data_IF_482558889842
#
_entry.id   IF_482558889842
#
_cell.length_a   1.000
_cell.length_b   1.000
_cell.length_c   1.000
_cell.angle_alpha   90.00
_cell.angle_beta   90.00
_cell.angle_gamma   90.00
#
_symmetry.space_group_name_H-M   'P 1'
#
loop_
_entity.id
_entity.type
_entity.pdbx_description
1 polymer ?
#
# COMPACT_ATOMS: atom_id res chain seq x y z
N UNK A 1 25.42 36.10 -0.10
CA UNK A 1 25.51 34.54 0.37
C UNK A 1 24.40 33.81 0.61
N UNK A 2 23.66 32.98 -0.43
CA UNK A 2 22.81 32.19 -0.35
C UNK A 2 23.25 30.83 0.46
N UNK A 3 22.47 30.44 1.30
CA UNK A 3 22.35 29.04 1.96
C UNK A 3 21.86 28.25 1.60
N UNK A 4 22.62 27.45 0.70
CA UNK A 4 22.20 25.90 0.45
C UNK A 4 21.43 25.13 1.19
N UNK A 5 20.65 24.23 1.84
CA UNK A 5 19.96 23.79 2.73
C UNK A 5 21.03 22.21 2.38
N UNK A 6 21.52 22.32 3.27
CA UNK A 6 22.27 20.83 3.38
C UNK A 6 21.67 19.47 4.17
N UNK A 7 20.55 19.35 4.35
CA UNK A 7 19.25 18.76 4.94
C UNK A 7 19.12 17.79 3.44
N UNK A 8 18.60 18.52 2.08
CA UNK A 8 18.49 17.46 1.18
C UNK A 8 19.08 16.40 0.42
N UNK A 9 20.64 17.36 0.57
CA UNK A 9 21.51 16.47 -0.12
C UNK A 9 21.62 14.98 0.56
N UNK A 10 21.85 15.14 1.86
CA UNK A 10 22.19 13.60 2.70
C UNK A 10 20.91 12.81 2.51
N UNK A 11 19.96 13.07 2.52
CA UNK A 11 18.92 12.13 1.92
C UNK A 11 18.86 11.44 0.66
N UNK A 12 18.83 12.24 -0.34
CA UNK A 12 18.83 11.53 -1.57
C UNK A 12 20.00 10.98 -1.61
N UNK A 13 21.84 11.13 -1.15
CA UNK A 13 22.95 10.40 -1.13
C UNK A 13 22.79 8.87 -0.62
N UNK A 14 21.76 8.85 1.26
CA UNK A 14 21.25 8.07 1.20
C UNK A 14 20.62 6.59 0.60
N UNK A 15 19.32 7.28 0.07
CA UNK A 15 18.45 6.55 -0.77
C UNK A 15 19.39 6.10 -1.84
N UNK A 16 19.89 6.83 -2.86
CA UNK A 16 20.95 5.97 -3.89
C UNK A 16 21.50 5.29 -3.40
N UNK A 17 22.49 5.25 -2.28
CA UNK A 17 23.21 4.30 -1.68
C UNK A 17 22.63 3.09 -1.13
N UNK A 18 21.44 3.05 -0.66
CA UNK A 18 20.44 2.24 -0.38
C UNK A 18 20.43 1.62 -1.74
N UNK A 19 19.32 1.99 -2.57
CA UNK A 19 19.17 1.17 -3.84
C UNK A 19 20.41 0.96 -4.45
N UNK A 20 21.47 1.13 -4.65
CA UNK A 20 22.34 0.74 -5.27
C UNK A 20 23.30 -0.62 -4.46
N UNK A 21 23.06 -0.95 -2.88
CA UNK A 21 23.20 -1.71 -2.43
C UNK A 21 22.31 -2.78 -2.33
N UNK A 22 21.23 -2.70 -2.54
CA UNK A 22 19.89 -3.33 -2.81
C UNK A 22 20.21 -4.00 -4.24
N UNK A 23 20.41 -3.25 -5.39
CA UNK A 23 20.80 -3.75 -6.91
C UNK A 23 21.81 -4.51 -6.75
N UNK A 24 23.14 -4.48 -5.59
CA UNK A 24 24.04 -5.24 -6.08
C UNK A 24 23.95 -6.60 -5.09
N UNK A 25 22.95 -6.91 -3.92
CA UNK A 25 22.37 -7.85 -3.91
C UNK A 25 21.54 -8.71 -4.30
N UNK A 26 20.82 -7.95 -4.71
CA UNK A 26 20.12 -9.00 -6.39
C UNK A 26 20.51 -9.04 -7.25
N UNK A 27 21.47 -8.81 -7.83
CA UNK A 27 22.40 -9.23 -9.13
C UNK A 27 23.12 -9.98 -8.24
N UNK A 28 23.84 -9.95 -6.88
CA UNK A 28 24.50 -11.01 -5.87
C UNK A 28 23.88 -12.50 -5.49
N UNK A 29 22.13 -12.37 -5.16
CA UNK A 29 21.80 -13.41 -4.95
C UNK A 29 21.30 -15.06 -5.76
N UNK A 30 22.23 -14.48 -7.00
CA UNK A 30 22.17 -15.57 -7.90
C UNK A 30 23.57 -16.42 -7.28
N UNK A 31 24.44 -16.08 -6.43
CA UNK A 31 25.83 -16.81 -6.47
C UNK A 31 25.30 -17.94 -4.93
N UNK A 32 24.43 -17.81 -4.56
CA UNK A 32 24.21 -18.77 -3.77
C UNK A 32 23.58 -20.33 -3.99
N UNK A 33 24.54 -21.20 -3.57
CA UNK A 33 24.58 -22.72 -3.59
C UNK A 33 22.75 -22.94 -2.82
N UNK A 34 21.96 -22.91 -3.63
CA UNK A 34 20.27 -23.03 -3.02
C UNK A 34 19.82 -24.80 -3.35
N UNK A 35 20.00 -25.88 -2.66
CA UNK A 35 19.43 -27.50 -2.99
C UNK A 35 18.37 -27.01 -4.07
N UNK A 36 18.32 -28.31 -4.44
CA UNK A 36 17.27 -28.31 -5.29
C UNK A 36 15.94 -28.45 -4.78
N UNK A 37 15.67 -28.94 -3.97
CA UNK A 37 14.32 -28.74 -3.07
C UNK A 37 13.95 -27.59 -2.86
N UNK A 38 14.93 -26.32 -2.56
CA UNK A 38 14.58 -25.02 -2.24
C UNK A 38 14.21 -24.52 -3.55
N UNK A 39 15.21 -25.04 -4.67
CA UNK A 39 14.88 -24.54 -5.66
C UNK A 39 14.03 -24.33 -6.70
N UNK A 40 13.57 -25.67 -5.91
CA UNK A 40 11.62 -26.50 -6.68
C UNK A 40 10.53 -25.03 -5.68
N UNK A 41 11.23 -25.19 -4.73
CA UNK A 41 10.05 -24.42 -4.05
C UNK A 41 9.86 -23.04 -4.18
N UNK A 42 10.92 -22.68 -4.35
CA UNK A 42 10.81 -21.27 -4.66
C UNK A 42 10.53 -21.06 -6.26
N UNK A 43 10.68 -21.61 -7.07
CA UNK A 43 10.08 -22.36 -8.17
C UNK A 43 8.48 -22.03 -8.38
N UNK A 44 7.95 -22.87 -7.46
CA UNK A 44 6.31 -23.11 -7.16
C UNK A 44 6.00 -22.05 -6.48
N UNK A 45 6.22 -21.19 -5.97
CA UNK A 45 5.81 -20.18 -5.16
C UNK A 45 5.57 -19.12 -6.17
N UNK A 46 6.86 -18.93 -6.81
CA UNK A 46 6.28 -17.67 -8.00
C UNK A 46 6.03 -17.81 -9.14
N UNK A 47 5.71 -19.19 -9.56
CA UNK A 47 4.46 -20.38 -10.17
C UNK A 47 2.93 -19.55 -10.06
N UNK A 48 2.75 -19.71 -8.41
CA UNK A 48 1.65 -19.20 -7.72
C UNK A 48 1.67 -17.70 -7.53
N UNK A 49 2.59 -17.06 -7.43
CA UNK A 49 2.14 -15.58 -7.45
C UNK A 49 1.94 -15.33 -8.75
N UNK A 50 2.44 -15.52 -9.77
CA UNK A 50 2.23 -14.95 -11.30
C UNK A 50 0.55 -15.67 -11.38
N UNK A 51 0.34 -15.99 -10.84
CA UNK A 51 -1.27 -16.75 -11.49
C UNK A 51 -1.62 -16.08 -10.26
N UNK A 52 -1.84 -15.62 -8.71
CA UNK A 52 -2.37 -14.50 -8.34
C UNK A 52 -2.35 -13.34 -8.85
N UNK A 53 -1.20 -12.91 -9.34
CA UNK A 53 -1.02 -11.49 -9.77
C UNK A 53 -1.82 -10.80 -11.08
N UNK A 54 -1.53 -12.27 -11.81
CA UNK A 54 -2.78 -12.35 -12.83
C UNK A 54 -4.86 -11.89 -12.71
N UNK A 55 -4.65 -13.01 -11.67
CA UNK A 55 -6.01 -13.20 -10.83
C UNK A 55 -6.55 -11.85 -10.87
N UNK A 56 -5.70 -11.04 -9.90
CA UNK A 56 -5.72 -9.85 -9.55
C UNK A 56 -6.02 -8.44 -10.30
N UNK A 57 -5.50 -8.57 -11.28
CA UNK A 57 -5.23 -7.70 -12.73
C UNK A 57 -6.88 -8.02 -13.43
N UNK A 58 -7.15 -9.07 -13.52
CA UNK A 58 -8.54 -9.86 -14.12
C UNK A 58 -9.94 -9.39 -13.13
N UNK A 59 -9.67 -9.12 -11.78
CA UNK A 59 -10.92 -8.64 -10.97
C UNK A 59 -11.40 -7.50 -11.53
N UNK A 60 -12.93 -7.61 -11.94
CA UNK A 60 -13.81 -6.55 -12.00
C UNK A 60 -13.72 -5.34 -11.17
N UNK A 61 -13.61 -5.16 -9.64
CA UNK A 61 -13.22 -4.31 -8.81
C UNK A 61 -11.73 -3.77 -9.36
N UNK A 62 -10.88 -4.36 -9.04
CA UNK A 62 -9.68 -3.50 -9.65
C UNK A 62 -9.69 -3.12 -10.58
N UNK A 63 -10.22 -3.07 -11.81
CA UNK A 63 -10.48 -2.53 -13.28
C UNK A 63 -11.21 -1.74 -12.76
N UNK A 64 -12.29 -1.53 -12.32
CA UNK A 64 -13.25 -0.55 -11.76
C UNK A 64 -12.66 0.24 -11.08
N UNK A 65 -11.58 0.20 -9.84
CA UNK A 65 -11.64 1.17 -9.27
C UNK A 65 -10.22 1.73 -9.99
N UNK A 66 -9.31 1.09 -11.24
CA UNK A 66 -8.73 2.00 -11.71
C UNK A 66 -9.46 2.82 -13.02
N UNK A 67 -10.93 2.71 -13.56
CA UNK A 67 -11.22 3.85 -13.95
C UNK A 67 -12.10 4.71 -13.26
N UNK A 68 -11.88 5.22 -11.88
CA UNK A 68 -12.32 5.67 -11.40
C UNK A 68 -11.51 7.37 -11.64
N UNK A 69 -12.26 8.45 -11.75
CA UNK A 69 -11.77 9.31 -11.77
C UNK A 69 -11.40 9.54 -10.54
N UNK A 70 -10.13 10.92 -9.96
CA UNK A 70 -8.77 10.88 -9.07
C UNK A 70 -8.84 12.08 -9.65
N UNK A 71 -8.29 13.34 -8.40
CA UNK A 71 -7.85 14.13 -8.17
C UNK A 71 -6.46 14.31 -8.41
N UNK A 72 -5.57 13.42 -7.95
CA UNK A 72 -4.13 12.93 -7.86
C UNK A 72 -3.81 12.35 -8.69
N UNK A 73 -4.38 11.55 -9.55
CA UNK A 73 -4.02 10.57 -10.85
C UNK A 73 -2.81 10.73 -12.04
N UNK A 74 -2.63 12.32 -11.69
CA UNK A 74 -1.92 13.09 -12.41
C UNK A 74 -0.56 13.10 -11.79
N UNK A 75 0.17 12.88 -10.78
CA UNK A 75 1.44 13.04 -9.98
C UNK A 75 2.29 13.93 -10.36
N UNK A 76 2.76 13.55 -11.84
CA UNK A 76 3.78 13.93 -12.61
C UNK A 76 3.40 15.15 -13.94
N UNK A 77 2.06 15.09 -13.70
CA UNK A 77 2.03 16.41 -14.46
C UNK A 77 1.83 17.81 -13.62
N UNK A 78 1.23 17.93 -11.95
CA UNK A 78 1.04 18.54 -11.13
C UNK A 78 -0.31 19.64 -11.39
N UNK A 79 -0.88 18.92 -12.05
CA UNK A 79 -2.49 19.35 -12.74
C UNK A 79 -3.18 18.86 -11.66
N UNK A 80 -3.77 19.41 -10.73
CA UNK A 80 -4.44 19.63 -9.94
C UNK A 80 -6.32 19.28 -10.57
N UNK A 81 -6.89 18.20 -10.68
CA UNK A 81 -8.36 18.13 -11.60
C UNK A 81 -9.28 18.56 -9.98
N UNK A 82 -9.14 20.17 -9.87
CA UNK A 82 -9.88 21.11 -9.19
C UNK A 82 -11.39 20.02 -9.09
N UNK A 83 -12.44 19.48 -10.00
CA UNK A 83 -13.27 19.33 -9.87
C UNK A 83 -13.17 18.03 -9.47
N UNK A 84 -12.50 17.14 -9.54
CA UNK A 84 -12.21 15.76 -9.03
C UNK A 84 -12.03 15.88 -7.33
N UNK A 85 -11.49 16.88 -7.30
CA UNK A 85 -10.95 17.39 -5.59
C UNK A 85 -12.46 17.62 -4.98
N UNK A 86 -12.54 18.48 -5.44
CA UNK A 86 -14.64 18.99 -4.72
C UNK A 86 -15.59 17.25 -4.75
N UNK A 87 -15.28 17.11 -5.59
CA UNK A 87 -16.30 15.82 -5.52
C UNK A 87 -15.81 14.55 -4.59
N UNK A 88 -13.90 14.36 -4.00
CA UNK A 88 -13.50 13.91 -3.27
C UNK A 88 -13.72 14.40 -2.10
N UNK A 89 -14.16 15.67 -2.09
CA UNK A 89 -14.48 16.59 -0.53
C UNK A 89 -15.82 16.05 -0.44
N UNK A 90 -16.69 16.38 -1.57
CA UNK A 90 -18.22 15.44 -1.11
C UNK A 90 -18.16 14.04 -0.62
N UNK A 91 -17.59 13.20 -1.34
CA UNK A 91 -17.70 11.82 -0.88
C UNK A 91 -17.02 11.76 0.49
N UNK A 92 -15.78 12.75 0.90
CA UNK A 92 -15.22 12.66 2.64
C UNK A 92 -16.40 13.46 3.26
N UNK A 93 -17.09 14.20 3.13
CA UNK A 93 -18.35 14.42 3.95
C UNK A 93 -19.41 13.48 3.85
N UNK A 94 -19.96 12.92 3.22
CA UNK A 94 -20.99 11.64 3.39
C UNK A 94 -20.42 10.45 4.19
N UNK A 95 -19.01 9.78 3.80
CA UNK A 95 -18.60 9.49 4.74
C UNK A 95 -18.67 9.94 6.27
N UNK A 96 -18.14 11.00 6.22
CA UNK A 96 -18.32 11.88 7.92
C UNK A 96 -19.88 11.81 8.53
N UNK A 97 -20.69 11.81 7.55
CA UNK A 97 -22.19 11.97 8.23
C UNK A 97 -22.36 10.16 8.68
N UNK A 98 -21.47 9.17 8.37
CA UNK A 98 -21.85 7.62 8.47
C UNK A 98 -20.94 7.56 9.80
N UNK A 99 -19.64 8.19 10.17
CA UNK A 99 -18.67 8.12 11.03
C UNK A 99 -19.35 9.34 11.98
N UNK A 100 -20.40 9.12 13.75
CA UNK A 100 -21.07 9.73 13.91
C UNK A 100 -19.95 11.05 15.22
N UNK A 101 -20.36 12.16 15.17
CA UNK A 101 -19.72 13.23 15.60
C UNK A 101 -19.29 12.80 17.38
N UNK A 102 -19.83 12.14 17.97
CA UNK A 102 -19.68 12.18 19.16
C UNK A 102 -18.47 11.18 19.67
N UNK A 103 -17.69 10.27 18.79
CA UNK A 103 -16.60 10.04 19.62
C UNK A 103 -15.21 10.50 19.25
N UNK A 104 -14.68 10.81 20.69
CA UNK A 104 -13.74 11.17 20.82
C UNK A 104 -12.53 9.71 20.91
N UNK A 105 -13.12 8.95 20.66
CA UNK A 105 -12.77 7.68 20.09
C UNK A 105 -13.38 6.38 19.45
N UNK A 106 -12.97 6.47 18.29
CA UNK A 106 -12.84 4.74 17.21
C UNK A 106 -12.11 4.77 16.13
N UNK A 107 -11.14 4.46 15.92
CA UNK A 107 -10.28 3.56 15.01
C UNK A 107 -11.32 2.65 14.05
N UNK A 108 -11.47 2.02 15.38
CA UNK A 108 -12.68 0.66 15.19
C UNK A 108 -13.27 0.81 14.23
N UNK A 109 -14.20 2.15 14.39
CA UNK A 109 -16.00 2.11 13.72
C UNK A 109 -15.35 2.70 12.22
N UNK A 110 -14.30 3.50 12.21
CA UNK A 110 -13.90 4.26 11.11
C UNK A 110 -13.55 2.75 9.82
N UNK A 111 -12.39 1.72 11.09
CA UNK A 111 -12.01 1.10 10.10
C UNK A 111 -13.53 -0.17 9.68
N UNK A 112 -14.32 -0.49 10.77
CA UNK A 112 -15.54 -0.88 10.08
C UNK A 112 -16.43 -0.36 8.99
N UNK A 113 -16.30 0.70 8.81
CA UNK A 113 -17.15 1.59 7.84
C UNK A 113 -16.60 1.39 6.58
N UNK A 114 -15.26 1.63 6.74
CA UNK A 114 -14.24 1.29 5.56
C UNK A 114 -14.37 0.19 4.69
N UNK A 115 -14.21 -0.73 5.53
CA UNK A 115 -14.53 -2.22 5.39
C UNK A 115 -15.93 -2.96 4.92
N UNK A 116 -17.23 -1.44 5.33
CA UNK A 116 -18.39 -2.26 4.50
C UNK A 116 -18.75 -2.24 3.08
N UNK A 117 -19.83 -2.74 2.86
CA UNK A 117 -20.67 -2.60 1.67
C UNK A 117 -21.38 -0.66 1.57
N UNK A 118 -21.51 -0.57 2.76
CA UNK A 118 -21.82 0.79 2.30
C UNK A 118 -20.62 1.82 1.67
N UNK A 119 -19.66 1.63 2.34
CA UNK A 119 -18.38 3.17 1.67
C UNK A 119 -17.92 2.66 0.09
N UNK A 120 -18.09 1.22 -0.01
CA UNK A 120 -17.82 0.73 -1.08
C UNK A 120 -19.03 1.18 -2.26
N UNK A 121 -20.47 1.33 -1.77
CA UNK A 121 -20.93 1.64 -2.46
C UNK A 121 -21.29 3.47 -2.89
N UNK A 122 -20.95 3.98 -1.89
CA UNK A 122 -20.26 5.61 -2.11
C UNK A 122 -19.15 5.93 -3.27
N UNK A 123 -18.24 4.97 -2.97
CA UNK A 123 -17.21 5.32 -3.94
C UNK A 123 -17.70 4.80 -5.38
N UNK A 124 -18.12 3.62 -5.40
CA UNK A 124 -18.08 3.34 -7.19
C UNK A 124 -19.74 3.21 -7.40
N UNK A 125 -20.53 3.85 -7.13
CA UNK A 125 -22.12 3.66 -7.31
C UNK A 125 -22.90 5.10 -7.09
N UNK A 126 -22.65 5.85 -5.89
CA UNK A 126 -22.97 7.32 -5.77
C UNK A 126 -21.92 8.22 -6.35
N UNK A 127 -20.71 8.22 -5.86
CA UNK A 127 -19.92 9.82 -6.12
C UNK A 127 -18.70 9.16 -7.56
N UNK A 128 -19.06 7.68 -7.68
CA UNK A 128 -18.01 7.06 -8.96
C UNK A 128 -16.51 7.84 -8.97
N UNK A 129 -16.24 8.16 -7.61
CA UNK A 129 -14.72 8.78 -7.83
C UNK A 129 -13.88 8.57 -6.69
N UNK A 130 -12.36 8.68 -6.56
CA UNK A 130 -12.22 7.69 -5.64
C UNK A 130 -10.18 8.30 -5.84
N UNK A 131 -9.19 8.37 -4.64
CA UNK A 131 -7.94 8.73 -4.68
C UNK A 131 -7.49 7.18 -4.15
N UNK A 132 -6.01 7.33 -4.01
CA UNK A 132 -4.89 6.23 -4.09
C UNK A 132 -5.84 5.60 -2.53
N UNK A 133 -6.12 6.18 -1.61
CA UNK A 133 -6.58 5.99 -0.17
C UNK A 133 -8.13 5.32 -0.59
N UNK A 134 -9.00 5.78 -0.94
CA UNK A 134 -10.15 5.07 -1.15
C UNK A 134 -10.48 3.64 -1.86
N UNK A 135 -9.52 3.95 -3.02
CA UNK A 135 -9.26 2.50 -3.89
C UNK A 135 -8.60 1.58 -2.77
N UNK A 136 -7.10 1.40 -2.29
CA UNK A 136 -6.66 0.67 -1.28
C UNK A 136 -7.54 0.17 -0.12
N UNK A 137 -8.51 1.09 -0.05
CA UNK A 137 -9.36 0.90 1.51
C UNK A 137 -10.42 0.18 1.33
N UNK A 138 -11.10 -0.06 -0.63
CA UNK A 138 -11.66 -1.05 -1.43
C UNK A 138 -11.22 -2.59 -1.21
N UNK A 139 -9.92 -2.40 -2.07
CA UNK A 139 -9.33 -3.55 -2.35
C UNK A 139 -8.96 -4.19 -0.94
N UNK A 140 -8.72 -3.47 0.40
CA UNK A 140 -8.26 -4.39 1.31
C UNK A 140 -9.74 -5.37 1.96
N UNK A 141 -10.65 -4.59 1.72
CA UNK A 141 -11.85 -5.17 1.60
C UNK A 141 -12.25 -6.78 0.79
N UNK A 142 -12.11 -6.59 -0.37
CA UNK A 142 -12.04 -7.32 -1.91
C UNK A 142 -10.70 -8.60 -1.49
N UNK A 143 -9.62 -7.94 -1.11
CA UNK A 143 -8.54 -8.96 -1.21
C UNK A 143 -8.60 -9.77 0.08
N UNK A 144 -8.63 -9.58 1.84
CA UNK A 144 -9.27 -10.36 2.47
C UNK A 144 -10.41 -11.07 2.36
N UNK A 145 -11.58 -11.08 1.51
CA UNK A 145 -12.83 -11.96 1.17
C UNK A 145 -12.55 -13.00 0.25
N UNK A 146 -10.96 -12.32 -0.91
CA UNK A 146 -11.47 -13.36 -1.76
C UNK A 146 -10.32 -14.33 -1.53
N UNK A 147 -9.12 -13.94 -0.58
CA UNK A 147 -7.62 -14.20 -0.18
C UNK A 147 -8.05 -15.05 1.55
N UNK A 148 -8.42 -15.77 1.74
CA UNK A 148 -8.81 -15.92 3.15
C UNK A 148 -7.77 -16.42 4.11
N UNK A 149 -6.91 -17.31 3.44
CA UNK A 149 -6.03 -18.27 3.82
C UNK A 149 -4.69 -17.33 3.26
N UNK A 150 -4.27 -15.70 3.80
CA UNK A 150 -3.58 -14.69 3.71
C UNK A 150 -3.83 -13.46 4.25
N UNK A 151 -2.92 -13.10 4.45
CA UNK A 151 -2.90 -11.77 5.29
C UNK A 151 -2.77 -10.72 4.24
N UNK A 152 -4.30 -10.13 4.36
CA UNK A 152 -3.69 -8.62 3.88
C UNK A 152 -3.39 -7.07 4.16
N UNK A 153 -2.70 -6.19 3.88
CA UNK A 153 -2.34 -5.14 4.55
C UNK A 153 -2.76 -3.76 3.71
N UNK A 154 -2.90 -2.79 4.13
CA UNK A 154 -3.53 -1.18 3.62
C UNK A 154 -2.14 -0.39 4.06
N UNK A 155 -0.91 0.07 3.20
CA UNK A 155 -0.06 1.05 3.80
C UNK A 155 -0.82 2.14 3.69
N UNK A 156 -0.72 3.68 4.24
CA UNK A 156 -1.13 4.81 3.79
C UNK A 156 0.18 5.42 4.42
N UNK A 157 0.78 5.95 3.42
CA UNK A 157 2.27 6.76 3.36
C UNK A 157 1.92 8.06 3.09
N UNK A 158 2.06 9.34 4.26
CA UNK A 158 1.30 10.61 4.81
C UNK A 158 2.44 11.27 3.42
N UNK A 159 3.58 11.39 3.77
CA UNK A 159 4.72 12.33 2.82
C UNK A 159 4.75 11.58 2.02
N UNK A 160 4.78 10.51 1.19
CA UNK A 160 4.25 9.73 -0.16
C UNK A 160 3.08 10.65 -0.53
N UNK A 161 2.16 10.78 -0.08
CA UNK A 161 0.77 10.61 -0.50
C UNK A 161 -0.17 9.66 -1.12
N UNK A 162 0.58 8.64 -0.64
CA UNK A 162 0.26 7.31 -1.49
C UNK A 162 -0.33 6.59 -0.59
N UNK A 163 -1.07 5.23 -0.49
CA UNK A 163 -1.65 4.63 -0.14
C UNK A 163 -1.92 3.36 -0.84
N UNK A 164 -1.49 2.10 -0.54
CA UNK A 164 -1.66 0.64 -1.51
C UNK A 164 -1.88 -0.24 -0.62
N UNK A 165 -2.32 -1.92 -0.98
CA UNK A 165 -1.84 -3.01 -0.38
C UNK A 165 -0.97 -3.78 -0.39
N UNK A 166 -0.57 -4.47 0.17
CA UNK A 166 0.07 -5.42 0.25
C UNK A 166 -0.74 -7.31 0.95
N UNK A 167 -0.32 -8.16 0.22
CA UNK A 167 -0.54 -9.63 0.65
C UNK A 167 0.12 -10.50 0.26
N UNK A 168 -0.60 -11.61 1.02
CA UNK A 168 0.62 -12.53 2.10
C UNK A 168 2.11 -12.17 2.02
N UNK A 169 2.34 -10.95 2.99
CA UNK A 169 3.53 -10.59 3.28
C UNK A 169 3.53 -11.47 4.71
N UNK A 170 4.79 -11.71 5.20
CA UNK A 170 5.17 -12.23 6.18
C UNK A 170 5.48 -11.52 7.55
N UNK A 171 4.54 -11.20 8.31
CA UNK A 171 4.72 -10.15 9.28
C UNK A 171 5.70 -10.01 10.20
N UNK A 172 6.22 -11.04 10.45
CA UNK A 172 7.90 -10.88 10.96
C UNK A 172 8.49 -9.92 10.49
N UNK A 173 8.62 -10.07 9.08
CA UNK A 173 9.40 -8.84 8.90
C UNK A 173 9.15 -7.73 8.97
N UNK A 174 9.86 -6.15 8.56
CA UNK A 174 10.01 -5.03 8.88
C UNK A 174 8.76 -4.60 7.33
N UNK A 175 8.24 -3.81 7.71
CA UNK A 175 7.06 -2.99 6.48
C UNK A 175 7.74 -1.96 5.71
N UNK A 176 8.98 -1.44 6.48
CA UNK A 176 10.09 -0.25 5.73
C UNK A 176 11.39 -1.07 4.91
N UNK A 177 11.15 -2.59 5.13
CA UNK A 177 12.39 -3.05 4.10
C UNK A 177 11.71 -4.29 3.37
N UNK A 178 11.61 -3.57 2.07
CA UNK A 178 10.84 -4.45 1.07
C UNK A 178 11.35 -5.34 0.24
N UNK A 179 12.92 -5.33 0.75
CA UNK A 179 14.03 -6.38 0.62
C UNK A 179 13.82 -7.80 1.50
N UNK A 180 13.65 -7.76 2.15
CA UNK A 180 13.46 -8.62 3.71
C UNK A 180 11.81 -9.43 3.64
N UNK A 181 10.84 -8.90 2.74
CA UNK A 181 10.03 -9.42 2.51
C UNK A 181 10.07 -10.89 2.00
N UNK A 182 9.33 -12.07 2.19
CA UNK A 182 9.38 -12.78 1.50
C UNK A 182 8.30 -13.15 0.38
N UNK A 183 8.89 -13.69 -0.93
CA UNK A 183 9.36 -13.80 -1.83
C UNK A 183 7.38 -14.09 -2.81
N UNK A 184 7.02 -14.27 -2.31
CA UNK A 184 5.61 -14.16 -2.94
C UNK A 184 4.59 -13.13 -2.00
N UNK A 185 5.05 -12.07 -1.90
CA UNK A 185 4.72 -10.81 -1.40
C UNK A 185 3.65 -9.77 -2.69
N UNK A 186 2.60 -9.35 -2.64
CA UNK A 186 2.59 -8.88 -3.66
C UNK A 186 2.50 -7.72 -3.28
N UNK A 187 2.71 -6.66 -4.00
CA UNK A 187 1.65 -5.10 -3.76
C UNK A 187 0.98 -4.84 -5.14
N UNK A 188 -0.32 -4.54 -4.29
CA UNK A 188 -1.81 -4.64 -5.24
C UNK A 188 -1.42 -2.92 -4.90
N UNK A 189 -1.55 -2.02 -6.02
CA UNK A 189 -2.43 -0.88 -6.29
C UNK A 189 -3.24 -0.67 -7.44
N UNK A 190 -4.44 -0.66 -6.93
CA UNK A 190 -5.53 -0.32 -8.18
C UNK A 190 -5.50 0.99 -8.54
N UNK A 191 -5.03 1.79 -7.56
CA UNK A 191 -5.49 3.46 -8.43
C UNK A 191 -4.17 3.41 -9.37
N UNK A 192 -2.96 2.85 -9.22
CA UNK A 192 -2.03 2.84 -10.60
C UNK A 192 -2.29 1.48 -11.58
N UNK A 193 -3.48 0.86 -11.09
CA UNK A 193 -3.53 -0.34 -11.66
C UNK A 193 -2.68 -1.19 -12.40
N UNK A 194 -1.97 -1.20 -11.23
CA UNK A 194 -0.64 -2.35 -11.22
C UNK A 194 -0.62 -2.99 -10.00
N UNK A 195 -0.12 -4.27 -10.29
CA UNK A 195 0.29 -5.28 -9.27
C UNK A 195 2.03 -5.55 -9.01
N UNK A 196 2.16 -5.08 -8.41
CA UNK A 196 4.04 -6.04 -8.44
C UNK A 196 4.19 -7.09 -7.21
N UNK A 197 5.06 -8.03 -7.80
CA UNK A 197 6.22 -8.79 -7.41
C UNK A 197 6.98 -7.85 -6.52
N UNK A 198 7.48 -8.91 -5.01
CA UNK A 198 8.42 -8.26 -4.48
C UNK A 198 9.29 -7.38 -5.14
N UNK A 199 10.42 -7.81 -6.23
CA UNK A 199 11.17 -7.65 -6.84
C UNK A 199 11.39 -6.63 -8.00
N UNK A 200 10.18 -6.70 -8.41
CA UNK A 200 9.27 -5.15 -9.42
C UNK A 200 9.17 -4.46 -8.09
N UNK A 201 8.87 -4.49 -7.20
CA UNK A 201 8.21 -3.18 -6.34
C UNK A 201 9.61 -2.51 -5.79
N UNK A 202 10.54 -3.63 -5.47
CA UNK A 202 11.82 -3.01 -5.08
C UNK A 202 12.50 -2.02 -5.49
N UNK A 203 12.05 -2.26 -6.84
CA UNK A 203 12.90 -1.03 -8.31
C UNK A 203 11.86 0.37 -8.26
N UNK A 204 10.78 -0.45 -7.89
CA UNK A 204 9.64 1.17 -7.85
C UNK A 204 9.59 1.94 -6.83
N UNK A 205 9.70 1.48 -5.55
CA UNK A 205 9.74 1.83 -4.57
C UNK A 205 10.94 2.75 -4.50
N UNK A 206 11.97 2.82 -4.57
CA UNK A 206 13.30 3.81 -5.33
C UNK A 206 12.92 4.27 -6.32
N UNK A 207 12.79 3.99 -7.82
CA UNK A 207 12.16 4.75 -8.74
C UNK A 207 10.99 6.11 -8.53
N UNK A 208 10.10 5.44 -8.13
CA UNK A 208 8.59 6.31 -8.23
C UNK A 208 8.43 6.37 -6.44
N UNK A 209 9.16 8.22 -6.21
CA UNK A 209 8.95 9.10 -5.15
C UNK A 209 7.76 9.16 -3.92
N UNK A 210 7.03 8.57 -4.86
CA UNK A 210 5.25 8.00 -4.19
C UNK A 210 4.82 6.99 -3.55
N UNK A 211 5.71 6.05 -3.36
CA UNK A 211 5.60 5.21 -2.46
C UNK A 211 6.69 4.96 -1.21
N UNK A 212 7.98 5.39 -1.67
CA UNK A 212 9.18 5.87 -0.23
C UNK A 212 9.33 5.03 0.78
N UNK A 213 8.67 3.96 0.68
CA UNK A 213 9.09 2.60 2.08
C UNK A 213 10.15 2.95 2.59
N UNK A 214 10.81 2.64 3.84
CA UNK A 214 12.01 2.94 4.30
C UNK A 214 12.73 3.77 3.60
N UNK A 215 12.36 5.01 3.71
CA UNK A 215 13.52 6.45 3.26
C UNK A 215 13.05 7.16 4.19
N UNK A 216 14.06 7.33 5.58
CA UNK A 216 13.29 8.47 6.68
C UNK A 216 12.61 9.44 6.66
N UNK A 217 11.71 9.11 7.00
CA UNK A 217 11.40 10.77 6.96
C UNK A 217 10.60 11.17 8.23
N UNK A 218 9.72 12.41 8.45
CA UNK A 218 9.09 12.39 9.50
C UNK A 218 7.72 12.23 9.36
N UNK A 219 7.22 11.66 8.32
CA UNK A 219 6.09 11.65 7.94
C UNK A 219 5.30 10.19 9.23
N UNK A 220 4.13 10.11 8.94
CA UNK A 220 3.30 9.02 9.30
C UNK A 220 2.62 8.15 8.65
N UNK A 221 2.78 6.65 8.58
CA UNK A 221 2.55 5.34 8.09
C UNK A 221 1.46 5.05 9.30
N UNK A 222 -0.14 4.79 8.25
CA UNK A 222 -0.74 4.38 8.67
C UNK A 222 -0.93 3.09 8.54
N UNK A 223 -1.29 1.48 8.97
CA UNK A 223 -0.81 0.91 8.31
C UNK A 223 -2.07 -0.32 8.85
N UNK A 224 -3.28 -0.59 8.46
CA UNK A 224 -3.70 -1.30 8.88
C UNK A 224 -3.43 -3.16 8.53
N UNK A 225 -3.68 -3.79 9.02
CA UNK A 225 -3.73 -5.50 8.48
C UNK A 225 -4.66 -6.31 9.03
N UNK A 226 -5.31 -6.89 7.98
CA UNK A 226 -6.05 -8.11 8.33
C UNK A 226 -5.90 -9.34 8.08
N UNK A 227 -5.41 -10.04 9.38
CA UNK A 227 -5.21 -11.62 9.53
C UNK A 227 -5.79 -12.36 8.99
N UNK A 228 -5.36 -13.70 8.86
CA UNK A 228 -5.69 -15.14 8.28
C UNK A 228 -7.09 -15.68 9.03
N UNK A 229 -7.08 -15.12 10.58
CA UNK A 229 -8.17 -15.14 11.65
C UNK A 229 -8.78 -14.49 11.88
N UNK A 230 -9.22 -12.89 10.91
CA UNK A 230 -9.96 -11.98 10.40
C UNK A 230 -9.79 -11.03 11.52
N UNK A 231 -8.42 -11.36 12.54
CA UNK A 231 -8.17 -10.03 13.04
C UNK A 231 -8.07 -9.03 12.71
N UNK A 232 -7.97 -7.43 12.88
CA UNK A 232 -7.86 -6.04 12.23
C UNK A 232 -6.48 -5.76 12.92
N UNK A 233 -5.60 -5.37 12.77
CA UNK A 233 -4.66 -4.44 13.43
C UNK A 233 -4.45 -3.45 12.62
N UNK A 234 -4.12 -1.93 13.54
CA UNK A 234 -3.90 -1.16 13.07
C UNK A 234 -3.06 0.01 13.72
N UNK A 235 -1.76 0.44 13.24
CA UNK A 235 -1.15 0.70 13.54
C UNK A 235 -0.52 2.26 12.82
N UNK A 236 -0.21 2.99 13.92
CA UNK A 236 0.52 4.41 13.26
C UNK A 236 2.32 4.17 13.90
N UNK A 237 3.04 4.49 12.90
CA UNK A 237 4.07 4.41 12.81
C UNK A 237 4.63 6.18 12.54
N UNK A 238 5.52 6.53 13.43
CA UNK A 238 5.88 7.57 12.87
C UNK A 238 7.71 7.09 12.98
N UNK A 239 8.82 7.49 11.66
CA UNK A 239 9.64 7.21 10.84
C UNK A 239 9.36 5.82 10.99
N UNK A 240 10.25 4.85 12.14
CA UNK A 240 10.09 3.25 12.01
C UNK A 240 9.77 2.79 13.60
N UNK A 241 8.97 3.40 14.29
CA UNK A 241 8.26 3.48 15.76
C UNK A 241 7.00 3.25 15.69
N UNK A 242 6.31 1.94 16.57
CA UNK A 242 4.70 2.15 16.58
C UNK A 242 4.28 3.19 17.90
N UNK A 243 3.41 4.10 17.19
CA UNK A 243 3.08 5.17 17.74
C UNK A 243 1.99 5.30 18.47
N UNK A 244 0.99 4.48 17.75
CA UNK A 244 -0.48 3.80 18.37
C UNK A 244 -0.43 2.86 17.77
N UNK A 245 -1.47 1.37 18.10
CA UNK A 245 -1.75 -0.09 17.95
C UNK A 245 -3.15 0.14 18.38
N UNK A 246 -4.20 -0.49 17.55
CA UNK A 246 -5.47 -0.67 17.84
C UNK A 246 -6.04 -2.38 17.54
N UNK A 247 -6.05 -3.22 18.04
CA UNK A 247 -6.46 -4.43 17.34
C UNK A 247 -8.22 -4.48 17.95
N UNK A 248 -8.65 -5.71 16.59
CA UNK A 248 -10.15 -5.66 16.39
C UNK A 248 -10.07 -7.13 16.47
N UNK A 249 -11.04 -7.96 16.88
CA UNK A 249 -11.21 -9.10 17.09
C UNK A 249 -12.69 -9.29 16.48
#
# INVERSE_FOLDING_TARGET
HVKTIAGQKNIEEGAVSRMNNVLAELLNLKKYTKTKEEDALLNLKIKKTKVMQQTILQLGIFKKLGTLQSSSRFIDARVCNNEAEEKIGELRDDINKHISSRLISNIRAIIKFNLSDKYKDLVLNKHKIANCAECSTIMLGELSKKYLDMTVELISNSQANHAFNLINRDQSTSIFKPEEWNEDVLVVDAWMRTVHTKKKFIFENFRLKYYNLGINSNGKIHHTTIHTDRRVNYRIFKEFDVTSEVTMF
#
